data_IF_956425149816
#
_entry.id   IF_956425149816
#
_cell.length_a   1.000
_cell.length_b   1.000
_cell.length_c   1.000
_cell.angle_alpha   90.00
_cell.angle_beta   90.00
_cell.angle_gamma   90.00
#
_symmetry.space_group_name_H-M   'P 1'
#
loop_
_entity.id
_entity.type
_entity.pdbx_description
1 polymer ?
#
# COMPACT_ATOMS: atom_id res chain seq x y z
N UNK A 1 49.06 38.61 4.20
CA UNK A 1 49.54 39.52 5.44
C UNK A 1 48.46 39.71 6.54
N UNK A 2 48.70 39.51 7.66
CA UNK A 2 47.79 39.57 8.70
C UNK A 2 46.74 38.30 9.31
N UNK A 3 47.12 37.08 9.86
CA UNK A 3 46.98 36.97 11.20
C UNK A 3 46.26 37.56 12.03
N UNK A 4 45.23 37.08 12.76
CA UNK A 4 45.19 36.99 14.32
C UNK A 4 44.25 35.98 14.43
N UNK A 5 44.93 35.12 15.55
CA UNK A 5 44.27 34.34 16.79
C UNK A 5 44.08 34.83 17.53
N UNK A 6 43.00 33.73 18.29
CA UNK A 6 43.10 34.18 20.37
C UNK A 6 41.61 33.03 20.25
N UNK A 7 42.47 32.17 20.86
CA UNK A 7 42.47 31.62 21.66
C UNK A 7 41.48 31.93 23.05
N UNK A 8 41.20 30.65 24.32
CA UNK A 8 40.47 30.38 25.17
C UNK A 8 39.03 30.25 25.41
N UNK A 9 38.70 29.03 25.93
CA UNK A 9 38.78 28.68 27.31
C UNK A 9 37.87 28.71 28.77
N UNK A 10 36.85 28.02 28.91
CA UNK A 10 36.81 28.33 30.04
C UNK A 10 36.30 26.46 30.51
N UNK A 11 36.79 25.94 31.17
CA UNK A 11 36.13 24.81 31.68
C UNK A 11 35.84 25.25 33.01
N UNK A 12 34.15 24.55 32.92
CA UNK A 12 33.33 24.61 34.36
C UNK A 12 32.83 22.95 34.70
N UNK A 13 33.75 21.94 35.48
CA UNK A 13 33.52 21.56 35.98
C UNK A 13 32.61 21.89 37.71
N UNK A 14 31.08 20.62 37.30
CA UNK A 14 30.37 20.59 38.75
C UNK A 14 29.76 19.30 38.72
N UNK A 15 30.58 19.06 39.94
CA UNK A 15 30.26 17.40 40.43
C UNK A 15 28.91 18.28 41.37
N UNK A 16 28.10 17.38 40.67
CA UNK A 16 26.63 17.32 41.59
C UNK A 16 26.22 15.73 41.92
N UNK A 17 26.67 15.32 42.79
CA UNK A 17 26.40 14.38 43.45
C UNK A 17 24.82 14.39 43.59
N UNK A 18 23.78 13.35 42.89
CA UNK A 18 22.50 13.58 43.71
C UNK A 18 22.08 12.26 43.52
N UNK A 19 21.85 11.57 44.67
CA UNK A 19 21.32 10.68 45.43
C UNK A 19 19.50 9.91 44.68
N UNK A 20 19.59 9.88 43.83
CA UNK A 20 18.10 9.24 43.33
C UNK A 20 17.48 7.79 43.38
N UNK A 21 16.54 7.72 44.16
CA UNK A 21 16.46 6.56 43.89
C UNK A 21 15.63 5.95 42.93
N UNK A 22 15.97 4.88 42.02
CA UNK A 22 15.43 4.36 40.91
C UNK A 22 14.32 3.98 41.29
N UNK A 23 12.91 4.59 40.47
CA UNK A 23 11.90 2.95 40.52
C UNK A 23 12.40 2.50 39.03
N UNK A 24 12.44 1.45 39.57
CA UNK A 24 12.32 0.40 38.41
C UNK A 24 11.13 0.15 37.79
N UNK A 25 10.19 0.67 37.32
CA UNK A 25 9.38 0.64 36.49
C UNK A 25 9.38 -0.64 35.11
N UNK A 26 9.15 -2.07 36.05
CA UNK A 26 9.44 -2.81 35.15
C UNK A 26 8.53 -2.54 33.59
N UNK A 27 8.83 -2.47 32.53
CA UNK A 27 8.19 -2.39 31.74
C UNK A 27 8.09 -4.10 31.02
N UNK A 28 7.46 -5.24 31.54
CA UNK A 28 6.60 -6.65 30.34
C UNK A 28 5.93 -5.76 29.38
N UNK A 29 7.31 -5.48 28.12
CA UNK A 29 6.74 -5.36 26.83
C UNK A 29 6.51 -6.56 26.79
N UNK A 30 5.15 -6.97 26.82
CA UNK A 30 4.90 -8.58 26.01
C UNK A 30 5.22 -8.00 24.13
N UNK A 31 6.17 -8.78 23.66
CA UNK A 31 7.03 -9.04 22.71
C UNK A 31 5.53 -10.11 22.10
N UNK A 32 4.87 -9.36 21.37
CA UNK A 32 3.65 -10.12 20.51
C UNK A 32 4.78 -9.44 18.90
N UNK A 33 5.32 -10.91 19.00
CA UNK A 33 6.08 -11.34 17.81
C UNK A 33 4.76 -10.83 16.58
N UNK A 34 4.64 -9.87 15.87
CA UNK A 34 4.07 -10.29 14.36
C UNK A 34 4.76 -10.20 13.57
N UNK A 35 4.81 -11.18 12.35
CA UNK A 35 5.18 -11.27 11.44
C UNK A 35 5.77 -10.18 10.89
N UNK A 36 7.01 -9.55 10.84
CA UNK A 36 7.36 -8.40 10.12
C UNK A 36 7.27 -8.69 7.98
N UNK A 37 6.19 -7.34 8.36
CA UNK A 37 5.80 -7.40 6.86
C UNK A 37 4.13 -6.67 6.86
N UNK A 38 3.75 -6.10 7.79
CA UNK A 38 2.31 -5.45 7.55
C UNK A 38 2.11 -4.44 8.18
N UNK A 39 2.78 -3.01 7.99
CA UNK A 39 2.28 -2.23 8.65
C UNK A 39 1.74 -1.49 7.16
N UNK A 40 0.26 -1.63 7.52
CA UNK A 40 -0.25 -0.46 6.37
C UNK A 40 -0.08 0.50 7.04
N UNK A 41 0.46 1.75 6.22
CA UNK A 41 0.71 3.30 6.52
C UNK A 41 -0.71 4.11 6.15
N UNK A 42 -1.19 4.44 7.43
CA UNK A 42 -2.37 5.55 7.08
C UNK A 42 -1.34 6.50 6.31
N UNK A 43 -2.89 7.07 5.32
CA UNK A 43 -2.07 8.32 4.40
C UNK A 43 -1.71 9.30 5.67
N UNK A 44 -0.89 10.27 5.14
CA UNK A 44 -0.34 11.48 6.34
C UNK A 44 -1.04 12.23 6.57
N UNK A 45 -2.20 12.55 6.17
CA UNK A 45 -4.00 13.50 6.07
C UNK A 45 -4.54 12.53 6.68
N UNK A 46 -5.16 11.35 7.11
CA UNK A 46 -6.26 10.54 7.66
C UNK A 46 -7.05 10.50 6.60
N UNK A 47 -6.84 10.79 5.26
CA UNK A 47 -8.23 11.32 3.99
C UNK A 47 -7.45 9.94 2.48
N UNK A 48 -6.09 9.45 2.92
CA UNK A 48 -5.75 8.49 2.11
C UNK A 48 -5.77 7.06 2.82
N UNK A 49 -6.53 6.01 2.27
CA UNK A 49 -7.00 4.55 2.74
C UNK A 49 -5.46 3.97 2.60
N UNK A 50 -5.25 2.98 3.88
CA UNK A 50 -4.18 2.05 3.76
C UNK A 50 -3.87 1.55 2.40
N UNK A 51 -2.31 1.64 2.48
CA UNK A 51 -1.42 0.85 1.71
C UNK A 51 -0.09 0.77 2.17
N UNK A 52 0.69 -0.17 1.30
CA UNK A 52 2.13 -0.39 1.63
C UNK A 52 3.07 0.47 0.70
N UNK A 53 3.81 1.29 1.27
CA UNK A 53 4.78 2.17 0.55
C UNK A 53 5.91 1.43 -0.13
N UNK A 54 6.09 0.10 0.49
CA UNK A 54 7.44 -0.74 -0.40
C UNK A 54 7.20 -1.97 -1.07
N UNK A 55 8.02 -2.35 -1.68
CA UNK A 55 7.45 -3.41 -2.26
C UNK A 55 7.17 -4.55 -1.44
N UNK A 56 6.44 -5.71 -1.11
CA UNK A 56 6.49 -6.90 -0.87
C UNK A 56 7.53 -7.57 -0.58
N UNK A 57 8.30 -8.53 0.53
CA UNK A 57 9.17 -8.87 1.05
C UNK A 57 8.97 -10.55 1.60
N UNK A 58 7.94 -10.49 0.86
CA UNK A 58 7.55 -12.04 1.23
C UNK A 58 6.30 -12.70 0.20
N UNK A 59 5.96 -13.66 0.10
CA UNK A 59 4.97 -14.18 -0.27
C UNK A 59 3.71 -13.48 -0.14
N UNK A 60 2.93 -12.90 -0.95
CA UNK A 60 1.85 -12.03 -1.54
C UNK A 60 0.60 -13.32 -0.76
N UNK A 61 -0.82 -12.93 -0.54
CA UNK A 61 -1.82 -13.69 -0.45
C UNK A 61 -2.84 -13.80 -1.79
N UNK A 62 -3.10 -15.06 -2.24
CA UNK A 62 -3.64 -15.26 -3.26
C UNK A 62 -5.19 -14.54 -3.50
N UNK A 63 -5.05 -14.03 -4.74
CA UNK A 63 -6.64 -13.72 -5.01
C UNK A 63 -7.56 -14.60 -5.34
N UNK A 64 -8.97 -14.47 -5.36
CA UNK A 64 -10.11 -15.45 -5.54
C UNK A 64 -9.80 -15.98 -7.39
N UNK A 65 -9.91 -17.51 -7.27
CA UNK A 65 -10.34 -18.03 -8.67
C UNK A 65 -10.69 -17.18 -9.36
N UNK A 66 -10.79 -16.25 -10.70
CA UNK A 66 -11.96 -15.80 -11.17
C UNK A 66 -13.19 -16.85 -11.89
N UNK A 67 -13.01 -18.03 -11.94
CA UNK A 67 -14.01 -18.89 -12.26
C UNK A 67 -15.17 -19.03 -11.41
N UNK A 68 -14.90 -18.70 -9.60
CA UNK A 68 -15.83 -18.60 -8.92
C UNK A 68 -17.00 -17.54 -8.88
N UNK A 69 -16.91 -16.59 -9.60
CA UNK A 69 -17.75 -15.27 -9.98
C UNK A 69 -18.87 -15.92 -11.46
N UNK A 70 -19.71 -15.74 -11.23
CA UNK A 70 -21.12 -15.87 -12.32
C UNK A 70 -20.69 -15.26 -13.89
N UNK A 71 -19.81 -13.67 -13.65
CA UNK A 71 -20.03 -12.64 -14.57
C UNK A 71 -18.77 -12.76 -15.11
N UNK A 72 -18.61 -13.06 -16.58
CA UNK A 72 -17.12 -12.66 -17.12
C UNK A 72 -16.76 -11.56 -16.84
N UNK A 73 -17.56 -10.12 -16.72
CA UNK A 73 -16.33 -9.01 -16.03
C UNK A 73 -15.81 -9.12 -15.09
N UNK A 74 -16.07 -9.54 -14.02
CA UNK A 74 -15.48 -10.15 -12.53
C UNK A 74 -14.53 -11.02 -12.64
N UNK A 75 -14.54 -12.11 -13.39
CA UNK A 75 -13.59 -12.61 -13.93
C UNK A 75 -12.67 -12.35 -14.26
N UNK A 76 -12.66 -11.39 -15.61
CA UNK A 76 -11.23 -10.90 -16.15
C UNK A 76 -10.59 -9.79 -15.26
N UNK A 77 -11.40 -8.99 -14.52
CA UNK A 77 -10.82 -7.83 -13.71
C UNK A 77 -10.27 -8.91 -12.36
N UNK A 78 -10.22 -10.28 -11.85
CA UNK A 78 -10.28 -10.79 -11.12
C UNK A 78 -8.72 -11.71 -11.72
N UNK A 79 -8.83 -11.67 -12.73
CA UNK A 79 -7.51 -12.21 -13.50
C UNK A 79 -6.49 -11.29 -13.95
N UNK A 80 -6.44 -9.79 -13.74
CA UNK A 80 -5.86 -9.05 -14.16
C UNK A 80 -5.11 -8.61 -13.01
N UNK A 81 -6.20 -8.34 -11.43
CA UNK A 81 -5.66 -8.42 -10.04
C UNK A 81 -4.29 -9.41 -9.71
N UNK A 82 -4.81 -10.51 -10.32
CA UNK A 82 -3.81 -11.69 -10.06
C UNK A 82 -2.63 -11.34 -10.65
N UNK A 83 -2.21 -10.82 -12.12
CA UNK A 83 -0.96 -10.31 -12.77
C UNK A 83 -0.13 -9.72 -12.04
N UNK A 84 -1.34 -8.37 -11.07
CA UNK A 84 -0.10 -7.32 -10.86
C UNK A 84 -0.40 -7.33 -9.29
N UNK A 85 -0.42 -8.39 -8.63
CA UNK A 85 -0.47 -8.34 -7.22
C UNK A 85 0.86 -7.77 -5.97
N UNK A 86 2.18 -7.79 -6.28
CA UNK A 86 3.01 -6.74 -5.99
C UNK A 86 2.19 -5.28 -6.42
N UNK A 87 1.62 -5.08 -7.21
CA UNK A 87 1.67 -3.64 -7.57
C UNK A 87 -0.13 -3.07 -6.40
N UNK A 88 -0.76 -4.25 -6.46
CA UNK A 88 -1.67 -3.56 -5.93
C UNK A 88 -1.78 -3.86 -4.25
N UNK A 89 -0.41 -4.59 -3.75
CA UNK A 89 -0.38 -4.39 -2.88
C UNK A 89 0.18 -3.41 -2.10
N UNK A 90 0.56 -2.13 -2.96
CA UNK A 90 1.26 -0.78 -2.80
C UNK A 90 0.35 0.22 -3.07
N UNK A 91 -0.87 -0.18 -2.96
CA UNK A 91 -2.20 0.81 -3.77
C UNK A 91 -3.22 0.99 -2.26
N UNK A 92 -3.72 2.18 -2.40
CA UNK A 92 -4.56 2.54 -1.21
C UNK A 92 -6.17 1.97 -2.25
N UNK A 93 -7.06 1.65 -1.41
CA UNK A 93 -8.50 1.50 -2.10
C UNK A 93 -9.72 2.70 -1.35
N UNK A 94 -9.97 3.41 -1.94
CA UNK A 94 -10.86 4.32 -2.11
C UNK A 94 -12.01 4.15 -1.59
N UNK A 95 -12.65 2.96 -1.65
CA UNK A 95 -14.16 2.22 -1.02
C UNK A 95 -13.89 2.38 0.32
N UNK A 96 -12.84 2.52 1.18
CA UNK A 96 -12.53 2.70 2.42
C UNK A 96 -12.65 1.31 2.90
N UNK A 97 -12.36 0.26 2.42
CA UNK A 97 -12.56 -0.88 3.15
C UNK A 97 -11.42 -1.08 4.35
N UNK A 98 -10.17 -0.20 3.96
CA UNK A 98 -9.13 0.22 5.35
C UNK A 98 -10.29 -0.08 6.94
N UNK A 99 -11.06 0.61 6.47
CA UNK A 99 -12.26 0.91 7.85
C UNK A 99 -13.35 0.16 8.77
N UNK A 100 -13.71 -0.37 7.30
CA UNK A 100 -14.84 -1.52 7.70
C UNK A 100 -14.35 -2.88 7.70
N UNK A 101 -13.55 -3.38 7.38
CA UNK A 101 -13.11 -4.76 7.00
C UNK A 101 -11.67 -4.94 7.29
N UNK A 102 -10.80 -3.81 7.46
CA UNK A 102 -9.76 -4.08 8.37
C UNK A 102 -8.30 -4.66 6.61
N UNK A 103 -8.77 -4.18 5.80
CA UNK A 103 -8.08 -4.14 4.39
C UNK A 103 -6.75 -3.54 4.59
N UNK A 104 -5.45 -3.49 4.15
CA UNK A 104 -4.14 -2.96 4.22
C UNK A 104 -3.92 -2.53 2.92
N UNK A 105 -4.24 -3.08 2.14
CA UNK A 105 -4.28 -2.71 0.48
C UNK A 105 -5.42 -2.86 -0.65
N UNK A 106 -5.32 -2.65 -1.36
CA UNK A 106 -6.40 -2.63 -2.46
C UNK A 106 -6.12 -4.73 -2.70
N UNK A 107 -4.83 -5.10 -2.82
CA UNK A 107 -4.92 -6.47 -3.37
C UNK A 107 -6.12 -7.26 -2.18
N UNK A 108 -5.78 -6.89 -1.16
CA UNK A 108 -6.88 -7.18 0.22
C UNK A 108 -8.42 -8.10 0.08
N UNK A 109 -8.85 -6.59 -1.37
CA UNK A 109 -10.02 -6.55 -1.78
C UNK A 109 -10.19 -8.04 -3.13
N UNK A 110 -9.42 -8.35 -3.58
CA UNK A 110 -9.10 -9.50 -4.62
C UNK A 110 -9.18 -10.57 -3.30
N UNK A 111 -8.47 -10.49 -2.39
CA UNK A 111 -8.04 -12.15 -1.08
C UNK A 111 -9.56 -12.39 -1.25
N UNK A 112 -10.41 -11.76 -1.23
CA UNK A 112 -11.60 -12.28 -0.91
C UNK A 112 -13.08 -11.55 -1.72
N UNK A 113 -14.57 -11.60 -1.72
CA UNK A 113 -15.18 -11.31 -2.39
C UNK A 113 -15.57 -10.09 -2.75
N UNK A 114 -14.93 -8.80 -1.48
CA UNK A 114 -15.46 -7.65 -1.29
C UNK A 114 -15.19 -6.65 -2.48
N UNK A 115 -13.81 -7.18 -3.62
CA UNK A 115 -13.64 -6.83 -5.17
C UNK A 115 -14.53 -7.18 -6.42
N UNK A 116 -15.37 -8.38 -5.66
CA UNK A 116 -16.59 -8.58 -6.80
C UNK A 116 -17.91 -7.83 -6.63
N UNK A 117 -18.18 -7.02 -5.73
CA UNK A 117 -19.43 -6.08 -5.81
C UNK A 117 -19.11 -4.56 -5.43
N UNK A 118 -17.48 -4.41 -5.23
CA UNK A 118 -17.37 -3.01 -5.45
C UNK A 118 -16.72 -2.32 -6.89
N UNK A 119 -17.32 -1.71 -7.03
CA UNK A 119 -16.69 -0.63 -8.67
C UNK A 119 -15.71 -0.11 -7.78
N UNK A 120 -15.17 0.93 -7.14
CA UNK A 120 -14.34 1.67 -6.92
C UNK A 120 -13.26 0.29 -6.78
N UNK A 121 -13.63 -0.81 -5.95
CA UNK A 121 -12.03 -1.62 -6.08
C UNK A 121 -11.42 -2.28 -7.49
N UNK A 122 -13.21 -2.42 -8.18
CA UNK A 122 -12.63 -2.88 -9.86
C UNK A 122 -12.20 -2.03 -10.46
N UNK A 123 -12.34 -0.72 -10.34
CA UNK A 123 -11.85 0.50 -11.13
C UNK A 123 -10.08 0.79 -10.97
N UNK A 124 -9.78 0.63 -9.53
CA UNK A 124 -8.58 0.68 -9.51
C UNK A 124 -7.81 0.29 -9.70
N UNK A 125 -8.05 -1.11 -9.71
CA UNK A 125 -7.21 -2.56 -10.00
C UNK A 125 -7.32 -2.91 -11.68
N UNK A 126 -8.27 -2.32 -12.69
CA UNK A 126 -8.00 -2.33 -13.95
C UNK A 126 -7.25 -1.02 -14.35
N UNK A 127 -7.07 -0.09 -13.80
CA UNK A 127 -6.24 0.91 -13.53
C UNK A 127 -4.61 0.73 -13.31
N UNK A 128 -4.65 0.22 -12.14
CA UNK A 128 -3.15 -0.36 -11.89
C UNK A 128 -3.06 -1.28 -12.71
N UNK A 129 -3.69 -2.23 -13.02
CA UNK A 129 -3.04 -3.34 -14.11
C UNK A 129 -2.55 -2.37 -15.93
N UNK A 130 -3.68 -1.20 -15.94
CA UNK A 130 -3.33 -0.76 -17.41
C UNK A 130 -1.71 0.57 -17.35
N UNK A 131 -1.56 0.81 -16.25
CA UNK A 131 -0.37 1.54 -15.86
C UNK A 131 0.72 0.98 -15.32
N UNK A 132 0.21 -0.12 -15.27
CA UNK A 132 1.68 -1.37 -14.99
C UNK A 132 1.85 -1.75 -16.71
N UNK A 133 0.97 -2.11 -17.20
CA UNK A 133 1.35 -2.30 -18.52
C UNK A 133 1.87 -1.42 -19.75
N UNK A 134 1.66 -0.44 -18.96
CA UNK A 134 2.45 1.04 -19.71
C UNK A 134 4.17 1.33 -19.11
N UNK A 135 4.22 0.64 -18.14
CA UNK A 135 5.67 0.81 -17.58
C UNK A 135 5.71 1.31 -16.57
N UNK A 136 4.58 1.93 -15.45
CA UNK A 136 4.59 2.97 -14.85
C UNK A 136 5.05 1.98 -13.33
N UNK A 137 5.87 2.37 -11.98
CA UNK A 137 5.80 2.40 -10.78
C UNK A 137 4.71 1.89 -10.18
N UNK A 138 4.76 1.55 -8.99
CA UNK A 138 3.63 0.87 -8.07
C UNK A 138 3.57 2.59 -7.82
N UNK A 139 4.35 3.41 -7.26
CA UNK A 139 4.71 5.20 -6.17
C UNK A 139 3.93 5.91 -7.93
N UNK A 140 4.08 6.04 -9.07
CA UNK A 140 3.57 6.69 -9.87
C UNK A 140 1.89 6.32 -10.05
N UNK A 141 1.41 4.83 -9.73
CA UNK A 141 0.08 4.32 -10.29
C UNK A 141 0.04 5.09 -8.49
N UNK A 142 -0.01 4.69 -7.74
CA UNK A 142 -0.59 5.05 -6.08
C UNK A 142 -0.95 6.87 -6.54
N UNK A 143 0.27 7.57 -7.08
CA UNK A 143 0.05 9.06 -6.84
C UNK A 143 -1.28 8.96 -8.34
N UNK A 144 -1.66 8.59 -9.14
CA UNK A 144 -2.88 8.60 -10.05
C UNK A 144 -4.20 8.49 -9.20
N UNK A 145 -3.99 6.84 -8.37
CA UNK A 145 -5.02 6.10 -7.69
C UNK A 145 -5.29 7.71 -6.59
N UNK A 146 -4.10 8.33 -6.13
CA UNK A 146 -5.04 9.53 -5.10
C UNK A 146 -5.37 10.87 -5.82
N UNK A 147 -4.48 10.79 -7.13
CA UNK A 147 -5.23 12.01 -7.48
C UNK A 147 -6.96 11.86 -8.43
N UNK A 148 -7.25 10.64 -8.14
CA UNK A 148 -8.36 10.07 -8.87
C UNK A 148 -8.83 9.61 -10.29
N UNK A 149 -7.25 9.26 -10.62
CA UNK A 149 -7.50 9.13 -12.56
C UNK A 149 -8.06 7.69 -12.69
N UNK A 150 -8.15 6.87 -11.67
CA UNK A 150 -9.20 5.60 -11.95
C UNK A 150 -10.46 5.45 -11.95
N UNK A 151 -11.32 7.15 -11.41
CA UNK A 151 -12.34 7.01 -11.72
C UNK A 151 -13.04 7.24 -13.25
N UNK A 152 -12.00 7.40 -14.12
CA UNK A 152 -12.17 7.53 -16.03
C UNK A 152 -12.07 5.90 -16.43
N UNK A 153 -11.74 5.11 -15.46
CA UNK A 153 -12.09 3.38 -15.74
C UNK A 153 -12.87 2.95 -16.50
N UNK A 154 -13.12 2.79 -17.47
CA UNK A 154 -14.57 2.14 -18.47
C UNK A 154 -14.57 0.77 -18.01
N UNK A 155 -15.63 0.55 -17.09
CA UNK A 155 -15.39 -1.15 -17.00
C UNK A 155 -16.85 -1.81 -18.00
N UNK A 156 -17.43 -0.94 -18.85
CA UNK A 156 -18.27 -2.38 -19.65
C UNK A 156 -17.16 -2.11 -21.13
N UNK A 157 -15.81 -1.28 -21.36
CA UNK A 157 -15.32 -1.50 -22.45
C UNK A 157 -14.06 -3.53 -21.94
N UNK A 158 -14.48 -3.69 -20.79
CA UNK A 158 -13.48 -5.20 -20.52
C UNK A 158 -14.81 -6.26 -21.12
N UNK A 159 -15.78 -5.83 -21.56
CA UNK A 159 -16.78 -6.93 -22.27
C UNK A 159 -16.59 -7.11 -23.55
N UNK A 160 -16.02 -6.37 -24.06
CA UNK A 160 -15.70 -6.33 -25.25
C UNK A 160 -14.65 -7.89 -25.16
N UNK A 161 -15.42 -8.98 -26.18
CA UNK A 161 -14.07 -9.80 -26.51
C UNK A 161 -12.62 -9.35 -27.13
N UNK A 162 -11.55 -10.02 -26.75
CA UNK A 162 -10.16 -9.53 -27.21
C UNK A 162 -10.54 -9.71 -28.82
N UNK A 163 -10.47 -8.65 -29.48
CA UNK A 163 -10.83 -8.75 -31.24
C UNK A 163 -9.67 -9.90 -31.50
N UNK A 164 -9.88 -10.90 -32.21
CA UNK A 164 -9.11 -12.01 -32.37
C UNK A 164 -7.97 -11.29 -33.22
N UNK A 165 -7.35 -11.16 -32.46
CA UNK A 165 -5.77 -10.62 -33.62
C UNK A 165 -5.92 -11.75 -34.23
N UNK A 166 -6.09 -11.55 -35.69
CA UNK A 166 -5.88 -12.52 -36.63
C UNK A 166 -4.53 -12.87 -37.07
N UNK A 167 -4.30 -14.45 -36.28
CA UNK A 167 -3.20 -15.12 -37.18
C UNK A 167 -3.16 -15.04 -38.38
N UNK A 168 -2.07 -14.55 -39.25
CA UNK A 168 -1.57 -14.37 -40.67
C UNK A 168 -0.03 -15.21 -40.56
#
# INVERSE_FOLDING_TARGET
MKRTAFIFAAVVLVAGAGFGIGFAYGQNGASSSQPAGRAAVPGPDGDVPAYHASAPTGALPETLDPKRFPDARTQKIYGLAAKVKPVLYQQPCYCRCDREVGHTSLLDCFGDNHGSICDVCKKEAVYSYQQTKLGKTPAEIRAGIMAGKWKQVDLTKLDAAPAASGAK
#
